data_IF_268393962204
#
_entry.id   IF_268393962204
#
_cell.length_a   1.000
_cell.length_b   1.000
_cell.length_c   1.000
_cell.angle_alpha   90.00
_cell.angle_beta   90.00
_cell.angle_gamma   90.00
#
_symmetry.space_group_name_H-M   'P 1'
#
loop_
_entity.id
_entity.type
_entity.pdbx_description
1 polymer ?
#
# COMPACT_ATOMS: atom_id res chain seq x y z
N UNK A 1 -8.15 8.84 -4.32
CA UNK A 1 -9.12 8.50 -3.05
C UNK A 1 -9.43 9.90 -2.60
N UNK A 2 -10.61 11.01 -2.91
CA UNK A 2 -10.53 11.84 -1.67
C UNK A 2 -10.89 11.40 -0.18
N UNK A 3 -10.21 11.76 0.66
CA UNK A 3 -9.78 11.53 2.21
C UNK A 3 -11.85 11.40 2.71
N UNK A 4 -12.19 10.02 3.20
CA UNK A 4 -13.45 9.89 3.69
C UNK A 4 -13.02 10.49 5.43
N UNK A 5 -14.34 11.55 5.81
CA UNK A 5 -14.31 11.65 7.09
C UNK A 5 -15.12 10.87 7.59
N UNK A 6 -14.75 10.76 9.26
CA UNK A 6 -15.74 9.77 10.46
C UNK A 6 -15.44 10.98 11.11
N UNK A 7 -16.45 11.69 11.30
CA UNK A 7 -16.52 12.82 12.67
C UNK A 7 -15.17 14.09 12.04
N UNK A 8 -14.45 14.17 13.07
CA UNK A 8 -13.31 14.86 13.08
C UNK A 8 -11.64 14.43 12.73
N UNK A 9 -12.19 12.80 12.15
CA UNK A 9 -10.88 11.69 11.78
C UNK A 9 -11.03 11.59 10.48
N UNK A 10 -10.11 11.25 9.82
CA UNK A 10 -10.05 11.11 8.40
C UNK A 10 -9.96 9.25 8.87
N UNK A 11 -10.95 8.10 8.18
CA UNK A 11 -10.71 6.93 8.30
C UNK A 11 -10.16 6.92 6.41
N UNK A 12 -9.76 7.36 5.72
CA UNK A 12 -8.66 7.02 4.79
C UNK A 12 -8.12 8.69 4.34
N UNK A 13 -7.00 8.89 4.15
CA UNK A 13 -6.10 10.28 4.05
C UNK A 13 -6.12 10.82 3.02
N UNK A 14 -6.09 11.74 2.33
CA UNK A 14 -6.28 12.55 1.15
C UNK A 14 -5.16 12.38 0.64
N UNK A 15 -4.38 10.87 0.45
CA UNK A 15 -3.80 10.38 -1.01
C UNK A 15 -4.04 9.99 -2.34
N UNK A 16 -5.28 10.76 -2.63
CA UNK A 16 -5.75 10.13 -3.91
C UNK A 16 -4.60 10.19 -5.39
N UNK A 17 -3.79 11.19 -4.92
CA UNK A 17 -2.61 11.44 -6.33
C UNK A 17 -1.69 10.58 -6.41
N UNK A 18 -1.30 9.98 -4.97
CA UNK A 18 -0.25 9.54 -4.75
C UNK A 18 -0.78 7.53 -5.07
N UNK A 19 -1.86 7.20 -4.01
CA UNK A 19 -2.52 6.15 -4.00
C UNK A 19 -3.31 5.60 -5.67
N UNK A 20 -4.34 6.62 -5.59
CA UNK A 20 -5.13 6.42 -6.76
C UNK A 20 -4.50 6.14 -7.82
N UNK A 21 -3.26 6.65 -8.55
CA UNK A 21 -2.25 6.52 -9.57
C UNK A 21 -2.00 4.83 -9.61
N UNK A 22 -1.15 4.22 -8.00
CA UNK A 22 -0.85 2.92 -8.08
C UNK A 22 -2.16 2.53 -8.15
N UNK A 23 -3.05 2.53 -7.69
CA UNK A 23 -4.43 1.30 -7.60
C UNK A 23 -5.04 1.55 -9.23
N UNK A 24 -5.15 2.37 -10.09
CA UNK A 24 -5.49 2.38 -11.25
C UNK A 24 -4.31 1.69 -12.29
N UNK A 25 -2.89 1.47 -12.22
CA UNK A 25 -2.46 0.82 -12.73
C UNK A 25 -2.54 -0.76 -12.82
N UNK A 26 -2.58 -1.06 -11.07
CA UNK A 26 -2.98 -2.06 -10.35
C UNK A 26 -4.47 -2.62 -11.16
N UNK A 27 -5.39 -1.99 -11.26
CA UNK A 27 -6.83 -2.38 -11.98
C UNK A 27 -6.18 -2.68 -13.54
N UNK A 28 -5.33 -2.36 -14.51
CA UNK A 28 -5.21 -2.02 -15.53
C UNK A 28 -4.31 -3.60 -15.43
N UNK A 29 -3.24 -3.62 -14.87
CA UNK A 29 -2.86 -5.12 -14.53
C UNK A 29 -3.56 -6.36 -14.22
N UNK A 30 -4.14 -5.87 -13.63
CA UNK A 30 -5.80 -7.11 -13.19
C UNK A 30 -6.29 -7.48 -14.42
N UNK A 31 -6.70 -6.19 -15.34
CA UNK A 31 -7.77 -6.75 -16.52
C UNK A 31 -6.64 -7.47 -17.08
N UNK A 32 -5.70 -7.02 -17.54
CA UNK A 32 -4.25 -8.00 -18.29
C UNK A 32 -4.00 -9.46 -17.89
N UNK A 33 -4.24 -9.07 -16.65
CA UNK A 33 -4.37 -10.81 -16.12
C UNK A 33 -6.15 -11.64 -16.70
N UNK A 34 -6.65 -11.02 -16.86
CA UNK A 34 -7.89 -11.36 -17.18
C UNK A 34 -7.84 -11.89 -18.34
N UNK A 35 -6.96 -11.25 -19.56
CA UNK A 35 -7.76 -10.90 -21.08
C UNK A 35 -6.54 -11.90 -21.68
N UNK A 36 -4.94 -11.92 -21.29
CA UNK A 36 -3.67 -12.35 -21.06
C UNK A 36 -2.94 -12.53 -20.11
N UNK A 37 -3.72 -14.18 -19.14
CA UNK A 37 -2.67 -14.33 -18.36
C UNK A 37 -1.30 -14.98 -18.20
N UNK A 38 -0.85 -15.02 -19.17
CA UNK A 38 0.73 -15.25 -19.39
C UNK A 38 1.71 -14.16 -19.04
N UNK A 39 1.32 -12.37 -19.42
CA UNK A 39 1.63 -11.64 -19.82
C UNK A 39 1.16 -10.28 -18.05
N UNK A 40 0.05 -10.78 -18.05
CA UNK A 40 -0.84 -10.12 -16.85
C UNK A 40 -0.52 -11.09 -15.12
N UNK A 41 -0.11 -11.80 -15.09
CA UNK A 41 0.44 -12.33 -14.06
C UNK A 41 1.66 -12.34 -13.81
N UNK A 42 2.64 -11.54 -14.55
CA UNK A 42 3.87 -10.95 -14.28
C UNK A 42 3.80 -9.53 -13.97
N UNK A 43 2.28 -8.43 -14.70
CA UNK A 43 2.43 -7.64 -14.30
C UNK A 43 1.75 -6.93 -13.31
N UNK A 44 1.16 -8.17 -12.40
CA UNK A 44 0.57 -7.72 -10.95
C UNK A 44 1.94 -8.10 -10.31
N UNK A 45 2.29 -9.27 -10.47
CA UNK A 45 2.83 -9.21 -9.15
C UNK A 45 4.67 -7.99 -9.12
N UNK A 46 4.67 -7.95 -10.24
CA UNK A 46 5.68 -7.03 -10.41
C UNK A 46 5.33 -5.81 -10.05
N UNK A 47 4.25 -5.37 -10.21
CA UNK A 47 3.33 -4.03 -9.66
C UNK A 47 3.27 -3.94 -8.39
N UNK A 48 2.72 -4.78 -7.78
CA UNK A 48 2.55 -4.91 -6.05
C UNK A 48 3.64 -5.09 -5.56
N UNK A 49 4.71 -5.71 -6.13
CA UNK A 49 5.57 -6.02 -5.77
C UNK A 49 6.38 -4.43 -5.09
N UNK A 50 6.45 -3.82 -6.08
CA UNK A 50 7.05 -2.52 -6.27
C UNK A 50 5.67 -1.50 -5.41
N UNK A 51 4.99 -1.72 -5.44
CA UNK A 51 3.58 -0.96 -4.71
C UNK A 51 4.29 -1.27 -3.42
N UNK A 52 4.26 -2.51 -2.79
CA UNK A 52 4.37 -2.84 -1.43
C UNK A 52 5.83 -2.37 -0.84
N UNK A 53 7.10 -2.40 -2.09
CA UNK A 53 8.12 -1.89 -1.50
C UNK A 53 8.33 0.31 -1.02
N UNK A 54 7.82 0.83 -2.10
CA UNK A 54 7.36 2.17 -1.60
C UNK A 54 7.05 2.46 -1.02
N UNK A 55 5.56 1.67 -0.21
CA UNK A 55 4.89 1.46 0.59
C UNK A 55 5.54 1.44 2.30
N UNK A 56 6.10 0.76 2.07
CA UNK A 56 7.31 0.03 3.41
C UNK A 56 7.67 1.15 3.03
N UNK A 57 8.52 1.71 2.45
CA UNK A 57 9.81 2.84 2.33
C UNK A 57 9.02 4.07 2.72
N UNK A 58 7.45 4.26 2.77
CA UNK A 58 6.83 5.31 2.51
C UNK A 58 6.23 5.41 4.65
N UNK A 59 6.19 4.05 5.14
CA UNK A 59 5.66 3.98 6.29
C UNK A 59 6.12 2.84 7.30
N UNK A 60 6.40 2.01 7.20
CA UNK A 60 7.10 0.96 8.14
C UNK A 60 8.64 1.28 8.24
N UNK A 61 9.23 1.99 7.36
CA UNK A 61 10.78 2.63 7.21
C UNK A 61 10.83 3.24 8.42
N UNK A 62 9.63 4.43 9.16
CA UNK A 62 9.65 5.59 9.84
C UNK A 62 9.46 4.68 11.35
N UNK A 63 8.46 3.96 11.11
CA UNK A 63 8.11 3.09 12.41
C UNK A 63 9.46 2.37 12.75
N UNK A 64 10.04 1.40 12.17
CA UNK A 64 11.45 0.77 12.36
C UNK A 64 12.55 1.77 12.94
N UNK A 65 13.38 2.77 12.06
CA UNK A 65 14.35 3.17 11.92
C UNK A 65 13.95 4.98 12.95
N UNK A 66 12.63 5.35 12.87
CA UNK A 66 12.58 6.90 13.52
C UNK A 66 13.00 7.83 12.96
N UNK A 67 13.57 7.46 11.30
CA UNK A 67 13.50 8.21 10.66
C UNK A 67 13.72 8.53 8.86
N UNK A 68 13.08 9.32 8.37
CA UNK A 68 12.68 8.74 7.07
C UNK A 68 13.79 8.83 6.08
N UNK A 69 13.37 7.82 4.81
CA UNK A 69 14.40 8.33 3.49
C UNK A 69 13.27 8.99 2.57
N UNK A 70 11.85 9.42 2.53
CA UNK A 70 11.18 10.11 1.55
C UNK A 70 10.70 11.30 2.55
N UNK A 71 11.57 12.63 3.28
CA UNK A 71 10.98 13.35 4.49
C UNK A 71 11.38 13.06 5.40
N UNK A 72 10.66 14.64 6.16
CA UNK A 72 11.55 14.63 8.22
C UNK A 72 10.34 13.48 8.62
N UNK A 73 10.38 13.09 9.70
CA UNK A 73 9.99 12.34 10.24
C UNK A 73 8.64 13.58 10.93
N UNK A 74 8.87 14.55 11.25
CA UNK A 74 7.81 15.36 11.88
C UNK A 74 7.03 15.89 10.76
N UNK A 75 7.48 15.93 9.64
CA UNK A 75 6.31 16.20 8.69
C UNK A 75 5.57 15.26 8.33
N UNK A 76 6.00 13.67 8.64
CA UNK A 76 5.00 12.82 8.07
C UNK A 76 3.75 12.57 9.56
N UNK A 77 4.26 12.87 11.00
CA UNK A 77 3.56 12.67 12.00
C UNK A 77 2.58 13.53 11.78
N UNK A 78 2.80 15.15 11.17
CA UNK A 78 2.37 16.30 11.04
C UNK A 78 0.86 15.74 10.22
N UNK A 79 1.59 15.61 9.17
CA UNK A 79 0.49 15.24 7.55
C UNK A 79 -0.37 14.07 8.20
N UNK A 80 -0.52 13.00 8.79
CA UNK A 80 -1.16 11.96 9.38
C UNK A 80 -1.92 12.06 10.92
N UNK A 81 -1.69 13.61 11.35
CA UNK A 81 -2.31 13.61 12.62
C UNK A 81 -3.50 13.68 12.90
N UNK A 82 -4.36 13.56 11.60
CA UNK A 82 -5.85 13.92 11.89
C UNK A 82 -6.34 12.48 11.48
N UNK A 83 -5.11 11.50 11.06
CA UNK A 83 -6.10 9.65 10.47
C UNK A 83 -6.23 9.14 11.76
N UNK A 84 -7.58 8.11 11.84
CA UNK A 84 -7.42 7.09 12.93
C UNK A 84 -6.19 6.50 13.24
N UNK A 85 -5.51 6.37 14.34
CA UNK A 85 -4.47 5.36 14.09
C UNK A 85 -5.48 4.03 15.34
N UNK A 86 -4.29 3.00 15.33
CA UNK A 86 -4.45 1.85 16.05
C UNK A 86 -3.54 1.79 17.40
N UNK A 87 -2.68 2.63 16.91
CA UNK A 87 -1.29 3.25 18.07
C UNK A 87 -0.82 4.39 18.23
N UNK A 88 -0.68 4.91 19.39
CA UNK A 88 -0.16 6.36 19.60
C UNK A 88 1.26 6.22 20.41
N UNK A 89 2.51 6.83 19.88
CA UNK A 89 3.82 6.25 20.74
C UNK A 89 3.67 7.91 20.10
N UNK A 90 4.57 8.75 21.36
CA UNK A 90 5.03 9.99 21.64
C UNK A 90 6.21 9.37 20.41
N UNK A 91 6.90 10.47 19.77
CA UNK A 91 7.66 10.75 18.77
C UNK A 91 8.49 9.86 17.86
N UNK A 92 7.24 9.09 17.75
CA UNK A 92 7.37 7.46 16.75
C UNK A 92 6.08 7.98 15.56
N UNK A 93 6.36 7.82 14.58
CA UNK A 93 5.34 7.55 12.93
C UNK A 93 4.91 6.03 12.95
N UNK A 94 3.61 5.85 13.82
CA UNK A 94 3.17 4.66 13.27
C UNK A 94 1.70 4.87 12.12
N UNK A 95 1.83 3.74 11.04
CA UNK A 95 0.81 3.89 10.05
C UNK A 95 0.10 3.52 10.57
N UNK A 96 -1.24 4.88 10.07
CA UNK A 96 -2.71 4.23 10.44
C UNK A 96 -3.48 3.51 10.01
N UNK A 97 -4.70 3.09 10.15
CA UNK A 97 -5.31 1.86 10.00
C UNK A 97 -5.76 1.63 8.51
N UNK A 98 -6.04 2.64 7.92
CA UNK A 98 -5.85 2.84 6.41
C UNK A 98 -4.80 2.22 5.53
N UNK A 99 -3.64 2.46 5.66
CA UNK A 99 -1.94 2.11 6.01
C UNK A 99 -1.87 1.15 5.87
N UNK A 100 -2.15 0.24 6.98
CA UNK A 100 -1.68 -0.97 7.69
C UNK A 100 -2.65 -2.07 6.69
N UNK A 101 -3.87 -1.72 7.02
CA UNK A 101 -4.85 -2.79 5.62
C UNK A 101 -4.61 -2.42 4.61
N UNK A 102 -4.16 -1.10 4.12
CA UNK A 102 -3.58 -1.36 2.72
C UNK A 102 -2.43 -2.09 2.35
N UNK A 103 -1.20 -2.05 3.18
CA UNK A 103 -0.06 -3.06 3.22
C UNK A 103 -0.39 -4.27 3.21
N UNK A 104 -1.12 -4.66 4.01
CA UNK A 104 -1.54 -6.10 4.49
C UNK A 104 -2.39 -6.63 3.01
N UNK A 105 -2.97 -6.07 2.37
CA UNK A 105 -4.18 -6.67 1.25
C UNK A 105 -2.98 -6.40 0.16
N UNK A 106 -2.11 -5.37 -0.13
CA UNK A 106 -1.15 -5.44 -0.95
C UNK A 106 0.10 -6.45 -0.87
N UNK A 107 0.06 -7.04 0.32
CA UNK A 107 1.21 -8.22 0.78
C UNK A 107 0.55 -9.29 0.23
N UNK A 108 -0.71 -9.51 0.85
CA UNK A 108 -1.20 -10.71 0.29
C UNK A 108 -1.71 -11.01 -0.98
N UNK A 109 -1.57 -10.18 -1.85
CA UNK A 109 -1.80 -10.23 -3.47
C UNK A 109 -0.54 -10.51 -3.84
N UNK A 110 0.69 -10.03 -3.36
CA UNK A 110 2.21 -10.19 -3.98
C UNK A 110 2.57 -11.71 -3.55
N UNK A 111 1.77 -12.42 -2.03
CA UNK A 111 2.11 -13.65 -1.88
C UNK A 111 1.35 -15.22 -2.84
N UNK A 112 0.35 -14.37 -2.67
CA UNK A 112 -0.55 -15.07 -3.66
C UNK A 112 -0.68 -15.22 -4.97
N UNK A 113 0.29 -14.53 -5.57
CA UNK A 113 0.36 -14.08 -7.32
C UNK A 113 1.92 -14.62 -7.24
N UNK A 114 2.56 -14.76 -6.20
CA UNK A 114 3.97 -15.32 -6.72
C UNK A 114 3.90 -16.65 -6.62
N UNK A 115 3.15 -17.17 -5.14
CA UNK A 115 2.52 -18.96 -5.32
C UNK A 115 1.85 -19.46 -6.61
N UNK A 116 0.82 -18.50 -7.10
CA UNK A 116 0.36 -18.89 -8.57
C UNK A 116 1.18 -18.99 -9.68
N UNK A 117 2.58 -18.12 -9.65
CA UNK A 117 3.24 -18.25 -10.87
C UNK A 117 4.04 -19.43 -10.40
N UNK A 118 4.52 -19.98 -9.40
CA UNK A 118 5.18 -21.06 -8.89
C UNK A 118 4.30 -22.40 -9.43
N UNK A 119 3.49 -22.43 -9.14
CA UNK A 119 2.18 -23.70 -9.65
C UNK A 119 1.45 -23.88 -10.48
N UNK A 120 2.41 -23.83 -11.72
CA UNK A 120 1.80 -23.58 -13.48
C UNK A 120 0.79 -24.97 -13.58
N UNK A 121 0.57 -26.00 -12.60
CA UNK A 121 -0.03 -27.18 -12.61
C UNK A 121 -1.46 -27.09 -12.60
N UNK A 122 -1.68 -25.88 -11.95
CA UNK A 122 -3.75 -25.79 -11.39
C UNK A 122 -3.80 -24.68 -12.64
N UNK A 123 -2.80 -24.32 -13.46
CA UNK A 123 -3.83 -23.54 -14.46
C UNK A 123 -4.59 -24.70 -15.62
N UNK A 124 -5.33 -25.13 -15.39
CA UNK A 124 -6.70 -25.90 -16.21
C UNK A 124 -7.38 -24.86 -17.29
#
# INVERSE_FOLDING_TARGET
MTGVYFSNTYLVTRSYKDDGIFFLIYLAAMILFIFKEKIGKWAVVVWTSLWFIIQFLCHEWYTIWGKGIMGSLEGKISFFSGAIKWLEIDGRYIPDVYHTILHILILTVVITSAIYIRNPKKQV
#
